data_IF_681701572029
#
_entry.id   IF_681701572029
#
_cell.length_a   1.000
_cell.length_b   1.000
_cell.length_c   1.000
_cell.angle_alpha   90.00
_cell.angle_beta   90.00
_cell.angle_gamma   90.00
#
_symmetry.space_group_name_H-M   'P 1'
#
loop_
_entity.id
_entity.type
_entity.pdbx_description
1 polymer ?
#
# COMPACT_ATOMS: atom_id res chain seq x y z
N UNK A 1 7.19 -23.04 39.38
CA UNK A 1 5.91 -21.66 39.45
C UNK A 1 5.96 -20.82 38.20
N UNK A 2 5.63 -21.12 37.07
CA UNK A 2 5.83 -20.14 36.19
C UNK A 2 5.14 -18.88 36.09
N UNK A 3 5.87 -17.86 36.11
CA UNK A 3 4.23 -16.82 36.33
C UNK A 3 4.36 -16.32 35.03
N UNK A 4 3.04 -16.81 35.32
CA UNK A 4 2.49 -15.77 33.83
C UNK A 4 1.89 -14.58 33.78
N UNK A 5 2.75 -13.83 33.08
CA UNK A 5 2.92 -12.11 32.63
C UNK A 5 1.32 -11.74 32.29
N UNK A 6 0.73 -11.09 33.28
CA UNK A 6 -0.54 -10.86 32.37
C UNK A 6 -0.24 -10.49 31.01
N UNK A 7 -0.95 -10.95 30.23
CA UNK A 7 -1.39 -10.49 28.60
C UNK A 7 -2.12 -9.27 28.96
N UNK A 8 -1.23 -8.66 29.00
CA UNK A 8 -1.97 -6.52 28.56
C UNK A 8 -3.11 -7.26 27.03
N UNK A 9 -4.08 -7.33 27.44
CA UNK A 9 -5.31 -7.43 26.38
C UNK A 9 -5.70 -6.53 25.47
N UNK A 10 -5.30 -6.56 24.19
CA UNK A 10 -5.17 -5.29 23.29
C UNK A 10 -6.95 -5.04 23.42
N UNK A 11 -6.54 -3.25 23.89
CA UNK A 11 -7.27 -2.19 24.00
C UNK A 11 -7.39 -1.44 22.35
N UNK A 12 -8.95 -1.67 21.83
CA UNK A 12 -8.80 -1.04 20.51
C UNK A 12 -8.80 0.66 20.58
N UNK A 13 -8.40 1.45 20.08
CA UNK A 13 -8.58 2.90 20.33
C UNK A 13 -10.15 3.30 20.18
N UNK A 14 -11.13 2.46 19.60
CA UNK A 14 -12.45 2.28 19.38
C UNK A 14 -12.87 1.50 20.27
N UNK A 15 -13.42 1.72 21.73
CA UNK A 15 -14.18 0.66 22.51
C UNK A 15 -15.34 -0.22 21.71
N UNK A 16 -15.49 -1.55 21.99
CA UNK A 16 -16.64 -1.88 21.44
C UNK A 16 -17.84 -1.55 21.97
N UNK A 17 -17.80 -0.92 23.36
CA UNK A 17 -19.36 -0.13 23.61
C UNK A 17 -19.90 1.10 22.96
N UNK A 18 -18.73 1.57 21.87
CA UNK A 18 -19.07 2.84 21.48
C UNK A 18 -19.92 3.09 20.06
N UNK A 19 -20.88 3.47 20.51
CA UNK A 19 -21.75 3.77 19.25
C UNK A 19 -21.41 5.13 18.46
N UNK A 20 -20.74 4.84 17.32
CA UNK A 20 -20.63 6.29 16.73
C UNK A 20 -20.87 5.55 15.35
N UNK A 21 -21.40 6.46 14.65
CA UNK A 21 -21.66 6.19 13.27
C UNK A 21 -20.20 5.52 12.51
N UNK A 22 -20.43 4.68 11.57
CA UNK A 22 -19.39 4.38 10.69
C UNK A 22 -19.48 3.68 9.35
N UNK A 23 -20.63 3.26 9.44
CA UNK A 23 -21.20 2.69 8.03
C UNK A 23 -22.32 3.81 7.24
N UNK A 24 -22.08 5.00 6.37
CA UNK A 24 -22.72 6.20 6.17
C UNK A 24 -22.52 6.36 4.55
N UNK A 25 -23.96 6.29 4.28
CA UNK A 25 -23.68 6.67 2.75
C UNK A 25 -22.52 7.79 2.29
N UNK A 26 -22.32 9.19 2.81
CA UNK A 26 -21.45 9.69 2.86
C UNK A 26 -20.01 9.16 2.65
N UNK A 27 -20.08 8.17 3.47
CA UNK A 27 -18.19 7.26 3.80
C UNK A 27 -18.10 6.49 2.31
N UNK A 28 -19.67 5.71 1.94
CA UNK A 28 -19.19 4.80 1.26
C UNK A 28 -19.45 5.72 -0.21
N UNK A 29 -19.90 6.72 -0.87
CA UNK A 29 -19.68 7.45 -2.30
C UNK A 29 -18.59 8.14 -1.83
N UNK A 30 -17.73 8.59 -1.09
CA UNK A 30 -16.21 9.49 -1.01
C UNK A 30 -15.59 8.30 -1.28
N UNK A 31 -15.68 6.89 -0.28
CA UNK A 31 -14.85 5.90 -0.65
C UNK A 31 -14.61 5.59 -1.79
N UNK A 32 -15.88 5.13 -2.73
CA UNK A 32 -16.01 4.65 -4.21
C UNK A 32 -15.43 5.91 -4.86
N UNK A 33 -15.54 7.19 -5.02
CA UNK A 33 -15.01 8.23 -6.02
C UNK A 33 -13.66 8.27 -5.71
N UNK A 34 -13.04 8.45 -4.10
CA UNK A 34 -11.44 7.90 -4.07
C UNK A 34 -10.98 6.77 -4.96
N UNK A 35 -11.24 6.03 -4.54
CA UNK A 35 -11.54 4.38 -5.32
C UNK A 35 -11.33 4.36 -6.75
N UNK A 36 -12.29 5.41 -7.43
CA UNK A 36 -12.11 4.99 -8.67
C UNK A 36 -10.76 5.76 -9.39
N UNK A 37 -10.63 7.08 -8.59
CA UNK A 37 -9.62 7.38 -8.83
C UNK A 37 -8.06 7.06 -8.50
N UNK A 38 -8.13 6.58 -8.02
CA UNK A 38 -6.87 5.88 -7.34
C UNK A 38 -6.63 4.66 -8.32
N UNK A 39 -7.47 3.71 -8.60
CA UNK A 39 -7.66 2.64 -9.75
C UNK A 39 -7.13 3.22 -10.72
N UNK A 40 -7.81 3.90 -11.17
CA UNK A 40 -7.21 4.63 -12.47
C UNK A 40 -5.76 5.55 -12.65
N UNK A 41 -5.19 5.84 -11.08
CA UNK A 41 -4.01 6.25 -11.15
C UNK A 41 -3.07 4.90 -11.12
N UNK A 42 -3.60 4.27 -10.66
CA UNK A 42 -2.80 2.47 -10.29
C UNK A 42 -2.84 1.97 -11.45
N UNK A 43 -3.67 1.67 -12.01
CA UNK A 43 -3.63 0.92 -13.41
C UNK A 43 -2.73 1.66 -14.41
N UNK A 44 -2.64 2.68 -14.57
CA UNK A 44 -1.66 3.59 -15.90
C UNK A 44 -0.34 3.55 -15.12
N UNK A 45 -0.31 3.65 -13.95
CA UNK A 45 1.16 3.43 -13.54
C UNK A 45 1.70 1.81 -13.93
N UNK A 46 1.06 0.58 -13.38
CA UNK A 46 0.65 -0.34 -13.51
C UNK A 46 1.88 -0.52 -14.93
N UNK A 47 0.69 -0.43 -16.28
CA UNK A 47 0.92 -0.08 -17.17
C UNK A 47 2.11 0.23 -17.72
N UNK A 48 2.28 0.97 -17.32
CA UNK A 48 2.96 2.25 -17.91
C UNK A 48 5.18 1.98 -17.32
N UNK A 49 4.60 1.42 -15.88
CA UNK A 49 6.07 1.26 -15.28
C UNK A 49 6.37 0.11 -14.39
N UNK A 50 5.21 -0.90 -14.50
CA UNK A 50 5.23 -1.84 -14.46
C UNK A 50 5.50 -2.00 -12.54
N UNK A 51 4.73 -1.01 -11.76
CA UNK A 51 4.72 -0.68 -10.07
C UNK A 51 3.30 0.04 -10.21
N UNK A 52 3.13 0.02 -9.01
CA UNK A 52 2.05 0.99 -7.88
C UNK A 52 2.75 0.98 -7.00
N UNK A 53 1.94 2.40 -6.26
CA UNK A 53 2.26 2.71 -5.13
C UNK A 53 1.38 2.62 -4.16
N UNK A 54 0.59 2.19 -3.06
CA UNK A 54 -0.30 2.33 -2.03
C UNK A 54 -0.87 3.56 -2.29
N UNK A 55 -2.39 3.26 -2.24
CA UNK A 55 -3.30 4.88 -1.95
C UNK A 55 -3.61 4.94 -0.61
N UNK A 56 -3.23 3.52 0.05
CA UNK A 56 -3.94 3.63 1.69
C UNK A 56 -3.79 4.85 2.49
N UNK A 57 -2.61 5.42 2.51
CA UNK A 57 -2.33 6.70 3.46
C UNK A 57 -2.23 7.83 2.42
N UNK A 58 -2.09 8.11 1.27
CA UNK A 58 -2.90 9.17 0.84
C UNK A 58 -4.30 9.39 0.75
N UNK A 59 -5.14 8.46 0.77
CA UNK A 59 -7.03 8.09 1.38
C UNK A 59 -7.19 8.66 2.50
N UNK A 60 -6.57 7.98 3.32
CA UNK A 60 -6.64 8.16 5.00
C UNK A 60 -6.46 9.99 5.31
N UNK A 61 -5.70 10.83 4.48
CA UNK A 61 -5.16 12.11 4.27
C UNK A 61 -6.72 13.11 3.85
N UNK A 62 -6.53 12.33 2.85
CA UNK A 62 -7.52 13.17 1.74
C UNK A 62 -9.10 12.77 2.51
N UNK A 63 -9.17 11.55 3.35
CA UNK A 63 -10.42 11.42 3.56
C UNK A 63 -10.88 12.20 4.91
N UNK A 64 -9.90 12.29 5.74
CA UNK A 64 -10.00 13.62 6.66
C UNK A 64 -10.21 14.91 6.26
N UNK A 65 -9.39 15.23 5.48
CA UNK A 65 -9.29 16.70 4.55
C UNK A 65 -10.72 16.58 3.93
N UNK A 66 -11.16 16.36 3.32
CA UNK A 66 -12.39 15.87 2.50
C UNK A 66 -13.67 16.55 3.23
N UNK A 67 -13.90 15.28 4.17
CA UNK A 67 -14.72 15.43 5.21
C UNK A 67 -14.80 16.79 6.24
N UNK A 68 -13.44 17.37 6.52
CA UNK A 68 -13.52 18.82 7.21
C UNK A 68 -13.85 19.90 6.24
N UNK A 69 -13.56 19.49 4.56
CA UNK A 69 -13.84 20.88 4.12
C UNK A 69 -15.23 20.46 3.86
N UNK A 70 -16.11 19.35 3.65
CA UNK A 70 -17.47 19.41 3.43
C UNK A 70 -18.09 19.84 4.66
N UNK A 71 -17.53 19.31 5.88
CA UNK A 71 -18.36 19.77 7.32
C UNK A 71 -18.23 21.02 7.14
N UNK A 72 -17.09 22.14 6.95
CA UNK A 72 -17.37 23.47 7.24
C UNK A 72 -18.15 24.56 6.15
N UNK A 73 -17.88 23.72 4.76
CA UNK A 73 -19.12 24.43 3.69
C UNK A 73 -20.31 24.41 3.73
N UNK A 74 -21.05 22.51 4.34
CA UNK A 74 -21.92 22.86 4.03
C UNK A 74 -22.55 22.93 5.50
N UNK A 75 -22.13 23.08 6.67
CA UNK A 75 -22.22 23.18 7.67
C UNK A 75 -22.62 21.49 8.21
N UNK A 76 -22.16 20.64 7.76
CA UNK A 76 -22.58 19.07 8.02
C UNK A 76 -21.73 18.83 9.43
N UNK A 77 -21.85 17.46 10.00
CA UNK A 77 -21.49 16.95 11.20
C UNK A 77 -19.91 16.75 10.30
N UNK A 78 -19.52 16.71 11.52
CA UNK A 78 -17.79 15.87 11.15
C UNK A 78 -17.86 14.80 11.01
N UNK A 79 -17.35 14.12 10.13
CA UNK A 79 -17.20 12.59 10.10
C UNK A 79 -16.52 11.96 11.27
N UNK A 80 -16.78 10.69 11.59
CA UNK A 80 -15.86 10.38 12.88
C UNK A 80 -14.93 9.20 12.37
N UNK A 81 -13.99 9.07 13.21
CA UNK A 81 -12.58 8.34 12.43
C UNK A 81 -12.88 6.89 12.15
N UNK A 82 -14.47 6.08 12.43
CA UNK A 82 -14.84 4.88 11.74
C UNK A 82 -15.34 5.06 10.42
N UNK A 83 -16.22 6.44 9.94
CA UNK A 83 -16.30 7.02 8.60
C UNK A 83 -15.29 7.33 7.83
N UNK A 84 -14.10 7.74 8.42
CA UNK A 84 -12.92 8.17 7.45
C UNK A 84 -12.07 6.35 7.19
N UNK A 85 -12.04 5.55 8.23
CA UNK A 85 -11.75 4.42 7.62
C UNK A 85 -12.23 3.76 6.99
N UNK A 86 -13.65 3.94 6.63
CA UNK A 86 -14.64 3.13 5.25
C UNK A 86 -13.84 3.99 3.91
N UNK A 87 -14.01 5.08 4.36
CA UNK A 87 -13.30 6.15 2.86
C UNK A 87 -11.91 6.00 2.56
N UNK A 88 -11.13 5.35 3.70
CA UNK A 88 -9.96 4.78 3.03
C UNK A 88 -9.75 3.68 3.29
N UNK A 89 -10.69 2.64 3.38
CA UNK A 89 -10.52 1.18 3.33
C UNK A 89 -11.03 0.88 2.05
N UNK A 90 -12.43 1.71 1.15
CA UNK A 90 -12.96 1.57 -0.11
C UNK A 90 -11.72 2.40 -1.11
N UNK A 91 -11.14 3.52 -0.86
CA UNK A 91 -10.44 3.64 -1.70
C UNK A 91 -9.04 2.75 -2.23
N UNK A 92 -8.34 2.24 -0.87
CA UNK A 92 -8.02 1.52 -1.06
C UNK A 92 -7.69 -0.34 -1.78
N UNK A 93 -9.04 -0.49 -1.46
CA UNK A 93 -9.46 -1.75 -2.29
C UNK A 93 -9.64 -1.61 -3.92
N UNK A 94 -10.35 -0.33 -4.35
CA UNK A 94 -10.24 0.04 -5.63
C UNK A 94 -8.80 0.09 -6.22
N UNK A 95 -7.59 0.65 -5.47
CA UNK A 95 -6.65 0.39 -5.91
C UNK A 95 -5.83 -0.62 -5.78
N UNK A 96 -6.01 -1.30 -5.02
CA UNK A 96 -5.69 -3.21 -5.16
C UNK A 96 -6.71 -3.89 -6.23
N UNK A 97 -7.69 -3.87 -6.40
CA UNK A 97 -8.29 -4.54 -7.60
C UNK A 97 -8.00 -4.06 -8.67
N UNK A 98 -7.20 -2.40 -9.35
CA UNK A 98 -6.82 -2.35 -10.77
C UNK A 98 -5.74 -2.53 -10.76
N UNK A 99 -4.75 -2.76 -9.80
CA UNK A 99 -3.50 -3.31 -9.60
C UNK A 99 -3.76 -4.61 -10.22
N UNK A 100 -4.26 -5.56 -9.00
CA UNK A 100 -4.58 -7.34 -10.05
C UNK A 100 -5.01 -7.54 -11.40
N UNK A 101 -5.94 -6.41 -11.59
CA UNK A 101 -6.48 -6.66 -12.92
C UNK A 101 -5.23 -6.15 -13.97
N UNK A 102 -4.36 -5.16 -13.57
CA UNK A 102 -2.94 -4.33 -14.70
C UNK A 102 -1.99 -5.82 -14.60
N UNK A 103 -2.16 -6.15 -13.56
CA UNK A 103 -0.70 -7.61 -13.46
C UNK A 103 -1.05 -8.84 -14.32
N UNK A 104 -2.17 -9.12 -14.44
CA UNK A 104 -2.41 -10.43 -14.40
C UNK A 104 -3.48 -10.12 -16.17
N UNK A 105 -3.62 -9.21 -16.16
CA UNK A 105 -4.75 -9.00 -17.75
C UNK A 105 -3.78 -9.27 -18.98
N UNK A 106 -2.46 -8.49 -18.66
CA UNK A 106 -1.32 -8.66 -20.01
C UNK A 106 -0.79 -10.34 -20.30
N UNK A 107 -1.29 -10.95 -18.89
CA UNK A 107 -0.50 -12.35 -19.42
C UNK A 107 -1.44 -12.92 -20.12
N UNK A 108 -2.91 -12.69 -20.28
CA UNK A 108 -3.60 -13.31 -20.78
C UNK A 108 -3.70 -12.68 -22.32
N UNK A 109 -3.39 -11.86 -22.57
CA UNK A 109 -3.52 -11.35 -23.86
C UNK A 109 -2.23 -11.97 -24.38
N UNK A 110 -1.03 -11.73 -23.80
CA UNK A 110 0.10 -12.97 -24.23
C UNK A 110 -0.25 -14.20 -24.55
N UNK A 111 -1.02 -14.81 -23.77
CA UNK A 111 -1.70 -16.40 -23.70
C UNK A 111 -2.65 -16.20 -24.94
N UNK A 112 -3.30 -14.88 -25.49
CA UNK A 112 -3.71 -15.19 -27.44
C UNK A 112 -5.29 -14.80 -26.63
N UNK A 113 -5.38 -14.06 -25.42
CA UNK A 113 -6.94 -13.99 -25.10
C UNK A 113 -7.54 -12.51 -25.35
N UNK A 114 -8.16 -12.59 -26.23
CA UNK A 114 -8.86 -11.31 -26.38
C UNK A 114 -9.41 -10.58 -24.85
N UNK A 115 -8.52 -9.10 -24.83
CA UNK A 115 -9.40 -8.41 -23.38
C UNK A 115 -10.95 -7.37 -24.05
N UNK A 116 -11.91 -8.30 -23.77
CA UNK A 116 -13.24 -7.64 -23.38
C UNK A 116 -13.46 -6.77 -22.08
N UNK A 117 -14.32 -5.87 -22.49
CA UNK A 117 -14.58 -5.31 -21.21
C UNK A 117 -15.75 -5.93 -20.09
N UNK A 118 -16.33 -7.22 -20.72
CA UNK A 118 -17.23 -7.26 -19.95
C UNK A 118 -16.38 -8.60 -19.20
N UNK A 119 -15.28 -9.13 -19.59
CA UNK A 119 -14.66 -10.33 -19.19
C UNK A 119 -13.53 -9.71 -18.27
N UNK A 120 -12.92 -8.91 -18.49
CA UNK A 120 -12.27 -7.89 -17.54
C UNK A 120 -13.24 -7.39 -16.00
N UNK A 121 -14.35 -6.61 -16.38
CA UNK A 121 -15.35 -6.74 -15.13
C UNK A 121 -16.18 -7.86 -14.46
N UNK A 122 -16.13 -9.15 -14.82
CA UNK A 122 -16.54 -10.34 -14.31
C UNK A 122 -15.33 -11.22 -13.81
N UNK A 123 -14.41 -10.67 -14.25
CA UNK A 123 -12.99 -11.34 -13.34
C UNK A 123 -12.92 -10.59 -12.03
N UNK A 124 -12.41 -9.02 -12.45
CA UNK A 124 -12.63 -8.25 -10.91
C UNK A 124 -13.80 -8.49 -10.42
N UNK A 125 -14.56 -8.65 -10.66
CA UNK A 125 -15.74 -8.63 -9.12
C UNK A 125 -15.59 -10.22 -8.92
N UNK A 126 -15.63 -11.48 -9.44
CA UNK A 126 -15.07 -12.28 -9.03
C UNK A 126 -13.72 -12.51 -8.14
N UNK A 127 -12.85 -12.00 -8.40
CA UNK A 127 -11.49 -11.62 -7.74
C UNK A 127 -12.15 -11.18 -6.27
N UNK A 128 -12.58 -9.79 -6.69
CA UNK A 128 -13.00 -9.06 -5.31
C UNK A 128 -13.83 -9.76 -4.43
N UNK A 129 -15.08 -10.66 -4.80
CA UNK A 129 -15.83 -11.32 -4.39
C UNK A 129 -14.81 -13.05 -3.24
N UNK A 130 -14.49 -13.39 -4.10
CA UNK A 130 -13.44 -14.18 -3.65
C UNK A 130 -12.53 -13.91 -2.32
N UNK A 131 -11.73 -12.81 -2.75
CA UNK A 131 -10.93 -12.27 -1.56
C UNK A 131 -11.60 -11.81 -0.59
N UNK A 132 -12.78 -11.58 -0.52
CA UNK A 132 -13.59 -10.78 0.88
C UNK A 132 -14.03 -12.49 1.42
N UNK A 133 -14.51 -13.22 0.51
CA UNK A 133 -14.91 -14.69 1.43
C UNK A 133 -13.56 -15.05 1.93
N UNK A 134 -12.54 -15.44 1.22
CA UNK A 134 -11.25 -15.96 1.67
C UNK A 134 -10.98 -15.22 3.19
N UNK A 135 -11.06 -13.79 2.74
CA UNK A 135 -10.62 -13.12 4.38
C UNK A 135 -11.12 -13.37 5.46
N UNK A 136 -12.84 -13.71 5.66
CA UNK A 136 -13.42 -13.93 6.42
C UNK A 136 -12.62 -14.73 7.64
N UNK A 137 -12.28 -16.03 7.00
CA UNK A 137 -11.20 -17.38 8.06
C UNK A 137 -10.20 -16.63 8.57
N UNK A 138 -9.30 -15.83 7.49
CA UNK A 138 -7.94 -15.33 7.72
C UNK A 138 -7.87 -14.39 8.34
N UNK A 139 -8.83 -13.40 8.19
CA UNK A 139 -9.00 -12.41 9.63
C UNK A 139 -8.54 -12.87 10.92
N UNK A 140 -9.07 -13.83 11.31
CA UNK A 140 -9.10 -14.38 12.00
C UNK A 140 -7.83 -14.93 13.19
N UNK A 141 -7.55 -15.75 12.00
CA UNK A 141 -5.84 -16.40 11.84
C UNK A 141 -4.80 -15.04 12.16
N UNK A 142 -4.73 -14.14 10.75
CA UNK A 142 -3.80 -13.74 11.05
C UNK A 142 -4.07 -12.24 11.58
N UNK A 143 -4.92 -11.78 11.49
CA UNK A 143 -5.04 -10.34 12.55
C UNK A 143 -5.53 -10.46 13.74
N UNK A 144 -6.10 -11.29 13.96
CA UNK A 144 -6.88 -11.26 15.48
C UNK A 144 -5.51 -12.45 16.25
N UNK A 145 -5.09 -13.15 15.81
CA UNK A 145 -4.47 -14.46 16.56
C UNK A 145 -2.54 -14.18 16.45
N UNK A 146 -2.43 -14.31 15.52
CA UNK A 146 -1.07 -13.74 15.20
C UNK A 146 -1.03 -12.03 15.23
N UNK A 147 -1.45 -11.37 15.28
CA UNK A 147 -1.11 -9.86 15.29
C UNK A 147 -0.92 -9.26 16.90
N UNK A 148 0.42 -9.39 17.12
CA UNK A 148 1.40 -9.07 18.29
C UNK A 148 2.09 -7.85 18.12
N UNK A 149 2.78 -7.60 19.53
CA UNK A 149 3.97 -6.75 20.16
C UNK A 149 5.06 -6.54 19.43
N UNK A 150 5.78 -5.51 18.87
CA UNK A 150 7.22 -6.08 18.02
C UNK A 150 7.86 -6.56 18.74
N UNK A 151 8.45 -7.84 18.04
CA UNK A 151 9.54 -8.05 18.65
C UNK A 151 9.57 -9.58 19.45
N UNK A 152 8.00 -10.14 19.17
CA UNK A 152 7.66 -11.28 19.46
C UNK A 152 7.46 -12.15 18.54
N UNK A 153 8.55 -13.53 18.91
CA UNK A 153 8.67 -14.74 17.55
C UNK A 153 6.81 -14.72 17.06
N UNK A 154 6.67 -15.39 15.98
CA UNK A 154 5.60 -15.42 15.54
C UNK A 154 4.52 -14.57 14.78
N UNK A 155 4.73 -13.36 15.22
CA UNK A 155 4.06 -12.11 15.27
C UNK A 155 4.06 -11.79 13.62
N UNK A 156 2.61 -11.24 13.47
CA UNK A 156 3.25 -10.56 12.24
C UNK A 156 2.86 -8.81 11.86
N UNK A 157 3.51 -8.30 11.72
CA UNK A 157 3.44 -7.02 11.63
C UNK A 157 2.59 -6.58 10.22
N UNK A 158 1.80 -4.94 10.44
CA UNK A 158 0.99 -4.71 9.29
C UNK A 158 1.60 -3.46 9.27
N UNK A 159 2.98 -2.75 8.53
CA UNK A 159 3.22 -1.39 8.85
C UNK A 159 2.37 -0.30 8.05
N UNK A 160 1.69 -1.11 6.97
CA UNK A 160 0.98 0.17 6.34
C UNK A 160 -0.25 -0.04 6.78
N UNK A 161 -1.19 -0.87 7.03
CA UNK A 161 -2.31 -0.57 8.26
C UNK A 161 -1.93 0.02 9.49
N UNK A 162 -0.43 -0.23 9.74
CA UNK A 162 -0.28 0.76 11.61
C UNK A 162 -0.32 1.68 11.02
N UNK A 163 0.14 2.41 9.54
CA UNK A 163 0.40 4.09 9.86
C UNK A 163 -0.97 4.68 8.69
N UNK A 164 -1.76 3.61 8.08
CA UNK A 164 -3.63 4.55 8.29
C UNK A 164 -3.77 4.56 9.43
N UNK A 165 -3.84 3.79 10.36
CA UNK A 165 -4.09 3.89 11.64
C UNK A 165 -3.76 5.01 13.03
N UNK A 166 -2.32 5.02 12.68
CA UNK A 166 -1.65 6.31 12.82
C UNK A 166 -2.33 7.79 12.35
N UNK A 167 -2.46 8.01 11.26
CA UNK A 167 -2.82 8.72 10.35
C UNK A 167 -4.29 9.05 10.67
N UNK A 168 -5.09 8.33 10.76
CA UNK A 168 -6.61 8.62 11.40
C UNK A 168 -6.60 9.22 12.99
N UNK A 169 -5.97 8.23 13.36
CA UNK A 169 -6.18 8.31 15.01
C UNK A 169 -5.61 10.10 15.26
N UNK A 170 -4.16 10.96 14.52
CA UNK A 170 -4.07 11.93 14.49
C UNK A 170 -4.47 12.66 13.85
N UNK A 171 -5.58 12.66 12.78
CA UNK A 171 -6.61 13.29 12.20
C UNK A 171 -7.85 13.33 13.29
N UNK A 172 -8.14 12.68 13.94
CA UNK A 172 -9.03 12.61 15.03
C UNK A 172 -8.73 13.62 16.15
N UNK A 173 -7.71 13.25 16.82
CA UNK A 173 -7.28 14.27 17.70
C UNK A 173 -6.85 15.52 17.23
N UNK A 174 -6.99 15.59 16.26
CA UNK A 174 -6.26 17.39 15.43
C UNK A 174 -5.12 17.92 15.78
N UNK A 175 -5.25 19.36 16.38
CA UNK A 175 -4.30 19.94 16.88
C UNK A 175 -3.15 20.07 16.28
N UNK A 176 -1.74 20.12 17.34
CA UNK A 176 -0.19 20.07 16.33
C UNK A 176 -0.35 18.40 16.05
N UNK A 177 -0.95 17.22 16.35
CA UNK A 177 -0.37 16.12 15.75
C UNK A 177 -1.24 16.09 14.31
N UNK A 178 -1.79 16.51 14.17
CA UNK A 178 -2.59 16.87 12.98
C UNK A 178 -2.08 17.68 12.15
N UNK A 179 -1.67 18.68 12.50
CA UNK A 179 -1.13 20.00 11.51
C UNK A 179 0.00 18.98 10.91
N UNK A 180 0.98 18.19 11.55
CA UNK A 180 2.44 17.72 11.61
C UNK A 180 2.11 16.11 10.48
N UNK A 181 0.51 15.69 10.43
CA UNK A 181 0.16 14.73 9.52
C UNK A 181 0.07 15.26 7.65
N UNK A 182 -0.46 16.91 7.96
CA UNK A 182 -0.30 17.79 6.82
C UNK A 182 0.75 18.19 6.28
N UNK A 183 1.66 18.44 7.33
CA UNK A 183 3.09 18.91 6.58
C UNK A 183 3.66 17.88 6.52
N UNK A 184 3.98 16.83 6.69
CA UNK A 184 4.83 15.41 6.19
C UNK A 184 4.30 15.34 4.78
N UNK A 185 2.64 15.55 4.85
CA UNK A 185 2.07 15.53 3.14
C UNK A 185 2.55 16.39 2.45
N UNK A 186 2.45 17.49 2.89
CA UNK A 186 2.97 18.78 2.21
C UNK A 186 4.83 18.65 1.49
N UNK A 187 4.86 17.57 2.07
CA UNK A 187 6.73 18.28 2.16
C UNK A 187 6.77 16.79 1.14
N UNK A 188 5.82 15.65 0.96
CA UNK A 188 6.19 14.18 0.20
C UNK A 188 4.99 14.81 -1.16
N UNK A 189 4.30 15.73 -0.96
CA UNK A 189 3.86 16.48 -2.00
C UNK A 189 4.51 16.95 -2.98
N UNK A 190 5.34 18.08 -2.38
CA UNK A 190 5.89 18.79 -2.68
C UNK A 190 7.76 17.91 -3.86
N UNK A 191 8.36 16.84 -2.49
CA UNK A 191 9.17 16.77 -3.34
C UNK A 191 8.66 15.45 -4.17
N UNK A 192 7.33 15.12 -4.36
CA UNK A 192 7.14 13.94 -5.75
C UNK A 192 6.55 15.08 -6.74
N UNK A 193 6.31 16.36 -6.69
CA UNK A 193 6.06 17.10 -7.57
C UNK A 193 7.63 17.70 -8.06
N UNK A 194 8.11 17.55 -7.38
CA UNK A 194 9.93 18.67 -8.26
C UNK A 194 10.38 17.14 -9.11
N UNK A 195 10.55 15.72 -8.44
CA UNK A 195 11.04 14.74 -8.92
C UNK A 195 10.32 14.40 -10.20
N UNK A 196 8.72 14.31 -10.01
CA UNK A 196 7.81 13.45 -11.18
C UNK A 196 7.40 14.74 -11.77
N UNK A 197 6.74 15.54 -11.75
CA UNK A 197 6.30 16.42 -12.33
C UNK A 197 6.82 17.30 -12.96
N UNK A 198 8.15 18.13 -12.22
CA UNK A 198 8.72 18.71 -13.16
C UNK A 198 10.18 17.77 -14.06
N UNK A 199 10.47 16.65 -13.00
CA UNK A 199 11.46 15.95 -13.35
C UNK A 199 12.86 16.41 -13.44
N UNK A 200 13.04 17.07 -12.04
CA UNK A 200 13.90 18.48 -11.53
C UNK A 200 15.19 17.28 -11.48
N UNK A 201 14.97 16.16 -10.61
CA UNK A 201 15.58 15.50 -9.84
C UNK A 201 15.48 13.69 -10.44
N UNK A 202 16.35 13.11 -10.28
CA UNK A 202 16.08 11.51 -10.22
C UNK A 202 15.10 10.77 -9.89
N UNK A 203 14.08 10.28 -10.09
CA UNK A 203 12.98 9.42 -9.46
C UNK A 203 14.18 8.03 -8.87
N UNK A 204 15.28 7.41 -9.49
CA UNK A 204 16.31 6.33 -8.93
C UNK A 204 17.37 6.67 -9.50
N UNK A 205 18.21 6.49 -8.11
CA UNK A 205 19.85 6.58 -8.78
C UNK A 205 19.64 4.85 -8.80
N UNK A 206 20.91 4.87 -10.01
CA UNK A 206 21.17 3.75 -10.46
C UNK A 206 23.00 3.56 -10.90
N UNK A 207 23.43 2.49 -9.78
CA UNK A 207 24.43 2.39 -10.17
C UNK A 207 25.00 0.80 -11.03
N UNK A 208 25.78 1.25 -11.97
CA UNK A 208 25.96 0.20 -12.52
C UNK A 208 27.07 -0.88 -12.08
N UNK A 209 27.51 -2.15 -11.58
CA UNK A 209 28.29 -2.80 -11.48
C UNK A 209 28.93 -3.56 -12.13
N UNK A 210 29.61 -2.78 -13.45
CA UNK A 210 29.68 -3.87 -14.73
C UNK A 210 31.40 -4.60 -14.56
N UNK A 211 31.88 -4.13 -13.45
CA UNK A 211 33.23 -4.99 -12.77
C UNK A 211 32.82 -6.53 -12.49
N UNK A 212 31.11 -6.80 -11.75
CA UNK A 212 30.88 -8.18 -11.39
C UNK A 212 29.81 -9.11 -13.09
N UNK A 213 29.35 -7.53 -13.17
CA UNK A 213 28.07 -8.42 -14.63
C UNK A 213 27.61 -7.43 -15.23
N UNK A 214 27.45 -7.30 -16.51
CA UNK A 214 26.84 -5.93 -16.90
C UNK A 214 25.45 -6.44 -16.93
N UNK A 215 25.04 -7.31 -16.36
CA UNK A 215 23.26 -7.35 -15.50
C UNK A 215 23.29 -6.71 -14.33
N UNK A 216 24.60 -6.74 -13.16
CA UNK A 216 24.24 -6.19 -12.06
C UNK A 216 24.35 -4.96 -12.18
N UNK A 217 23.36 -4.84 -11.31
CA UNK A 217 22.91 -2.89 -10.88
C UNK A 217 21.89 -2.56 -9.98
N UNK A 218 22.62 -2.21 -9.23
CA UNK A 218 22.21 -1.50 -7.54
C UNK A 218 21.11 -0.27 -7.89
N UNK A 219 19.76 -0.02 -8.04
CA UNK A 219 19.11 0.78 -7.83
C UNK A 219 18.26 0.85 -6.69
N UNK A 220 18.19 2.12 -6.45
CA UNK A 220 17.65 2.92 -5.18
C UNK A 220 16.71 4.06 -5.59
N UNK A 221 14.87 3.83 -5.12
CA UNK A 221 14.49 4.66 -5.69
C UNK A 221 14.18 5.74 -4.52
N UNK A 222 14.22 6.96 -4.32
CA UNK A 222 14.36 8.18 -3.46
C UNK A 222 12.85 8.70 -3.58
N UNK A 223 11.95 7.55 -2.67
CA UNK A 223 10.29 7.79 -2.42
C UNK A 223 10.62 8.39 -1.26
N UNK A 224 9.82 9.53 -0.54
CA UNK A 224 9.81 10.25 0.71
C UNK A 224 8.47 9.12 1.25
N UNK A 225 7.37 8.21 0.29
CA UNK A 225 6.60 7.66 1.32
C UNK A 225 7.39 6.83 2.03
N UNK A 226 8.25 5.39 0.78
CA UNK A 226 8.88 4.46 1.37
C UNK A 226 9.73 4.98 2.56
N UNK A 227 10.11 6.29 3.16
CA UNK A 227 10.93 6.45 4.12
C UNK A 227 10.33 6.31 5.70
N UNK A 228 9.20 6.93 5.21
CA UNK A 228 8.33 6.78 6.16
C UNK A 228 7.86 5.25 6.60
N UNK A 229 7.26 4.64 5.74
CA UNK A 229 6.89 3.10 5.81
C UNK A 229 8.04 2.29 6.61
N UNK A 230 9.55 2.41 5.84
CA UNK A 230 10.98 2.13 6.64
C UNK A 230 11.16 2.47 8.26
N UNK A 231 10.70 3.46 8.77
CA UNK A 231 11.05 4.05 9.82
C UNK A 231 9.71 3.73 10.90
N UNK A 232 8.52 3.20 10.11
CA UNK A 232 7.24 2.74 11.28
C UNK A 232 7.71 1.22 11.21
N UNK A 233 8.32 0.50 9.83
CA UNK A 233 8.51 -1.06 10.10
C UNK A 233 9.73 -0.99 10.84
N UNK A 234 10.80 -0.28 11.15
CA UNK A 234 12.08 -1.30 12.02
C UNK A 234 12.77 -1.44 11.48
N UNK A 235 14.46 -1.15 11.85
CA UNK A 235 15.26 -1.51 11.26
C UNK A 235 15.39 -2.94 11.45
N UNK A 236 15.04 -4.08 11.84
CA UNK A 236 14.95 -5.42 11.86
C UNK A 236 14.23 -5.77 10.55
N UNK A 237 13.11 -5.69 10.15
CA UNK A 237 12.35 -5.48 9.42
C UNK A 237 12.97 -5.41 7.42
N UNK A 238 13.18 -4.13 8.13
CA UNK A 238 13.86 -3.25 6.84
C UNK A 238 14.97 -3.49 6.57
N UNK A 239 15.89 -4.18 7.12
CA UNK A 239 17.36 -5.24 6.88
C UNK A 239 16.68 -6.50 6.31
N UNK A 240 15.94 -7.15 6.57
CA UNK A 240 15.56 -8.09 5.87
C UNK A 240 14.93 -8.37 4.22
N UNK A 241 14.15 -6.90 4.28
CA UNK A 241 14.10 -6.67 3.17
C UNK A 241 15.41 -6.30 2.28
N UNK A 242 16.12 -5.42 2.79
CA UNK A 242 17.59 -4.74 1.88
C UNK A 242 18.31 -6.26 2.02
N UNK A 243 18.54 -7.04 2.44
CA UNK A 243 18.92 -8.36 2.41
C UNK A 243 18.34 -9.34 1.11
N UNK A 244 16.84 -9.18 0.81
CA UNK A 244 16.41 -10.06 -0.13
C UNK A 244 16.61 -8.88 -1.43
N UNK A 245 16.76 -8.00 -1.77
CA UNK A 245 16.76 -6.77 -2.54
C UNK A 245 18.68 -7.34 -3.14
N UNK A 246 19.39 -7.01 -2.09
CA UNK A 246 20.91 -7.59 -2.49
C UNK A 246 20.58 -9.07 -3.06
N UNK A 247 20.56 -9.64 -2.80
CA UNK A 247 20.19 -11.04 -3.03
C UNK A 247 20.08 -11.37 -4.65
N UNK A 248 18.41 -10.79 -4.77
CA UNK A 248 18.15 -10.72 -6.06
C UNK A 248 18.69 -10.01 -6.92
N UNK A 249 19.30 -8.96 -6.54
CA UNK A 249 19.53 -7.84 -7.94
C UNK A 249 20.93 -7.79 -8.30
N UNK A 250 21.91 -8.93 -6.85
CA UNK A 250 22.80 -8.62 -7.05
C UNK A 250 24.09 -9.99 -7.35
N UNK A 251 22.95 -11.13 -6.90
CA UNK A 251 23.17 -12.54 -7.31
C UNK A 251 22.12 -13.32 -7.93
N UNK A 252 21.45 -13.12 -7.83
CA UNK A 252 20.38 -14.06 -8.45
C UNK A 252 19.98 -13.76 -9.94
N UNK A 253 20.01 -12.14 -10.41
CA UNK A 253 20.18 -11.62 -11.94
C UNK A 253 21.02 -11.69 -12.15
N UNK A 254 21.95 -11.81 -11.67
CA UNK A 254 23.59 -11.72 -12.70
C UNK A 254 23.86 -13.46 -12.43
N UNK A 255 23.37 -14.29 -11.57
CA UNK A 255 23.83 -15.28 -12.14
C UNK A 255 22.78 -16.48 -13.11
N UNK A 256 21.48 -15.94 -13.13
CA UNK A 256 20.41 -16.03 -13.97
C UNK A 256 21.15 -15.55 -16.10
N UNK A 257 21.51 -14.53 -15.38
CA UNK A 257 22.82 -13.95 -16.54
C UNK A 257 23.76 -15.05 -17.40
N UNK A 258 24.12 -14.75 -16.32
CA UNK A 258 25.59 -15.64 -16.59
C UNK A 258 25.19 -17.29 -17.46
N UNK A 259 23.99 -17.60 -16.58
CA UNK A 259 23.70 -19.14 -17.21
C UNK A 259 22.84 -19.02 -18.50
N UNK A 260 22.20 -18.23 -18.57
CA UNK A 260 21.19 -17.61 -19.79
C UNK A 260 22.53 -17.12 -21.19
N UNK A 261 23.37 -16.52 -21.02
CA UNK A 261 23.95 -16.26 -21.66
C UNK A 261 25.00 -17.59 -22.59
N UNK A 262 24.69 -18.40 -22.61
CA UNK A 262 25.42 -19.55 -22.43
C UNK A 262 24.43 -20.56 -23.17
N UNK A 263 23.13 -20.41 -22.62
CA UNK A 263 22.09 -21.30 -23.50
C UNK A 263 22.16 -20.88 -25.11
N UNK A 264 21.47 -21.52 -25.90
CA UNK A 264 21.12 -22.11 -27.47
C UNK A 264 19.69 -21.20 -27.22
N UNK A 265 18.67 -21.34 -26.16
CA UNK A 265 18.10 -20.67 -26.63
C UNK A 265 17.53 -19.74 -25.28
N UNK A 266 16.83 -18.39 -25.51
CA UNK A 266 16.29 -17.41 -24.87
C UNK A 266 15.48 -17.80 -23.74
N UNK A 267 15.84 -17.61 -21.99
CA UNK A 267 15.05 -18.10 -21.12
C UNK A 267 14.34 -17.12 -21.00
N UNK A 268 14.32 -16.19 -21.40
CA UNK A 268 13.11 -15.08 -21.49
C UNK A 268 13.02 -14.48 -23.30
N UNK A 269 11.05 -13.63 -23.14
CA UNK A 269 11.23 -13.78 -24.32
C UNK A 269 11.57 -12.35 -24.42
N UNK A 270 12.36 -11.98 -25.13
CA UNK A 270 13.23 -10.31 -25.33
C UNK A 270 11.95 -9.32 -26.00
#
# INVERSE_FOLDING_TARGET
>A
MSSETPQESYQPFVPEDTTMPEFTWQAVIAGTLLGLVFSASSLYLVLKVGMTVSASIPVSVLAITLFRALSKLFKMRQATILENNIVQTAGSAGESIAFGVGVTMPALLLLGFNMDIQRVMVVSVLGGLLGILAMIPLRRAFIVKLHGKPGQPGTLLYPEGTACAQVLISGEKGGTTGATVFLGFGIAFAHKFVTEGMSLLAVSAKIPFTFINKAAVFASEMATELLGVGYIIGLRTSAVMMAGALLGYMILIPLIFFIGENSPTAIAPG
#
